data_IF_642881346561
#
_entry.id   IF_642881346561
#
_cell.length_a   1.000
_cell.length_b   1.000
_cell.length_c   1.000
_cell.angle_alpha   90.00
_cell.angle_beta   90.00
_cell.angle_gamma   90.00
#
_symmetry.space_group_name_H-M   'P 1'
#
loop_
_entity.id
_entity.type
_entity.pdbx_description
1 polymer ?
#
# COMPACT_ATOMS: atom_id res chain seq x y z
N UNK A 1 -16.13 -35.12 9.03
CA UNK A 1 -15.06 -34.26 8.28
C UNK A 1 -15.05 -33.10 9.28
N UNK A 2 -13.58 -33.37 9.94
CA UNK A 2 -13.56 -32.01 11.31
C UNK A 2 -12.99 -30.67 10.18
N UNK A 3 -13.78 -29.75 10.80
CA UNK A 3 -13.82 -28.48 9.90
C UNK A 3 -12.64 -27.78 10.40
N UNK A 4 -11.36 -27.90 9.53
CA UNK A 4 -9.93 -27.30 9.99
C UNK A 4 -10.03 -26.02 10.24
N UNK A 5 -10.54 -25.12 9.55
CA UNK A 5 -10.90 -23.60 9.21
C UNK A 5 -11.45 -23.35 10.88
N UNK A 6 -12.25 -23.94 11.38
CA UNK A 6 -12.90 -23.29 12.40
C UNK A 6 -12.01 -23.97 13.79
N UNK A 7 -11.29 -24.83 13.72
CA UNK A 7 -10.32 -25.18 14.79
C UNK A 7 -9.48 -24.68 14.79
N UNK A 8 -8.69 -23.87 13.67
CA UNK A 8 -7.70 -22.76 13.52
C UNK A 8 -8.74 -21.38 14.03
N UNK A 9 -9.50 -21.17 13.86
CA UNK A 9 -9.68 -19.74 14.26
C UNK A 9 -9.83 -20.05 16.20
N UNK A 10 -10.15 -21.44 16.58
CA UNK A 10 -10.24 -21.39 17.85
C UNK A 10 -9.12 -21.35 18.54
N UNK A 11 -7.67 -22.00 17.68
CA UNK A 11 -6.45 -22.07 18.45
C UNK A 11 -6.20 -20.68 18.29
N UNK A 12 -6.05 -20.02 17.26
CA UNK A 12 -6.25 -18.56 17.27
C UNK A 12 -6.35 -17.49 18.43
N UNK A 13 -7.47 -17.78 18.68
CA UNK A 13 -8.57 -17.24 19.53
C UNK A 13 -7.88 -17.41 21.26
N UNK A 14 -7.27 -18.78 21.32
CA UNK A 14 -6.76 -19.30 22.37
C UNK A 14 -5.28 -18.61 22.68
N UNK A 15 -4.70 -18.37 21.44
CA UNK A 15 -2.75 -17.84 22.39
C UNK A 15 -3.37 -15.96 21.99
N UNK A 16 -4.39 -15.35 20.88
CA UNK A 16 -4.72 -14.41 21.55
C UNK A 16 -4.89 -13.83 23.21
N UNK A 17 -6.68 -14.93 23.45
CA UNK A 17 -6.57 -14.30 24.62
C UNK A 17 -5.81 -14.64 25.78
N UNK A 18 -5.01 -15.75 25.71
CA UNK A 18 -4.50 -16.34 27.19
C UNK A 18 -3.08 -15.38 26.95
N UNK A 19 -1.90 -15.93 26.08
CA UNK A 19 -1.01 -15.75 25.78
C UNK A 19 -0.57 -14.16 25.67
N UNK A 20 -1.31 -13.11 25.35
CA UNK A 20 -1.30 -11.56 24.37
C UNK A 20 -1.65 -11.00 26.41
N UNK A 21 -2.29 -11.52 27.23
CA UNK A 21 -2.58 -10.84 28.69
C UNK A 21 -0.87 -10.92 29.13
N UNK A 22 -0.70 -12.56 29.30
CA UNK A 22 0.70 -12.65 29.42
C UNK A 22 1.77 -11.74 29.44
N UNK A 23 1.82 -10.99 28.04
CA UNK A 23 3.02 -10.22 27.17
C UNK A 23 2.96 -9.12 27.37
N UNK A 24 1.87 -8.36 27.91
CA UNK A 24 2.10 -7.05 28.21
C UNK A 24 1.58 -6.60 26.80
N UNK A 25 0.68 -7.35 25.99
CA UNK A 25 -0.20 -6.81 24.70
C UNK A 25 1.11 -6.36 23.48
N UNK A 26 2.02 -7.21 23.58
CA UNK A 26 3.14 -6.68 22.72
C UNK A 26 3.48 -8.09 22.18
N UNK A 27 4.18 -8.05 20.45
CA UNK A 27 4.30 -9.56 20.12
C UNK A 27 5.97 -10.11 19.72
N UNK A 28 6.70 -8.61 20.21
CA UNK A 28 8.23 -8.61 20.22
C UNK A 28 8.72 -9.76 20.84
N UNK A 29 7.91 -10.20 21.80
CA UNK A 29 8.88 -11.30 22.57
C UNK A 29 7.85 -12.74 22.45
N UNK A 30 6.79 -12.97 21.62
CA UNK A 30 6.20 -14.05 20.78
C UNK A 30 6.48 -14.70 19.72
N UNK A 31 7.59 -15.90 20.04
CA UNK A 31 8.03 -16.68 19.01
C UNK A 31 7.63 -17.84 18.68
N UNK A 32 7.34 -17.92 17.45
CA UNK A 32 6.54 -19.07 16.89
C UNK A 32 6.97 -19.99 17.56
N UNK A 33 8.14 -20.39 18.17
CA UNK A 33 8.43 -21.68 19.18
C UNK A 33 7.79 -21.80 20.40
N UNK A 34 7.93 -20.14 21.10
CA UNK A 34 6.74 -20.06 22.03
C UNK A 34 5.11 -20.74 21.87
N UNK A 35 4.54 -20.04 20.84
CA UNK A 35 3.32 -20.05 20.35
C UNK A 35 2.95 -21.47 20.28
N UNK A 36 4.50 -22.50 19.24
CA UNK A 36 4.10 -24.06 19.57
C UNK A 36 4.33 -24.60 20.66
N UNK A 37 5.03 -24.02 22.08
CA UNK A 37 5.02 -24.95 23.00
C UNK A 37 3.80 -24.97 23.79
N UNK A 38 3.21 -23.63 23.75
CA UNK A 38 1.70 -23.57 24.91
C UNK A 38 0.71 -24.26 23.84
N UNK A 39 0.85 -24.58 22.71
CA UNK A 39 -0.42 -25.16 21.91
C UNK A 39 -0.35 -26.41 22.12
N UNK A 40 1.01 -27.01 22.30
CA UNK A 40 1.51 -28.54 22.63
C UNK A 40 0.79 -28.63 23.77
N UNK A 41 1.20 -27.82 24.66
CA UNK A 41 0.47 -27.88 26.39
C UNK A 41 -0.86 -27.94 26.46
N UNK A 42 -1.43 -27.37 25.21
CA UNK A 42 -3.38 -27.82 25.08
C UNK A 42 -3.79 -28.86 24.53
N UNK A 43 -2.80 -29.68 24.07
CA UNK A 43 -3.04 -30.68 23.21
C UNK A 43 -3.22 -30.45 21.41
N UNK A 44 -2.91 -29.44 20.84
CA UNK A 44 -2.68 -28.84 19.88
C UNK A 44 -1.23 -29.28 19.22
N UNK A 45 -1.27 -30.28 18.09
CA UNK A 45 0.32 -30.20 17.31
C UNK A 45 -0.04 -30.09 16.15
N UNK A 46 0.45 -28.61 16.08
CA UNK A 46 0.48 -28.29 14.78
C UNK A 46 2.17 -28.01 13.75
N UNK A 47 2.07 -28.04 12.46
CA UNK A 47 3.62 -28.03 11.95
C UNK A 47 3.49 -26.52 11.17
N UNK A 48 5.12 -26.12 11.49
CA UNK A 48 5.55 -24.44 11.67
C UNK A 48 4.90 -23.95 10.81
N UNK A 49 4.50 -24.20 9.76
CA UNK A 49 3.95 -23.30 8.54
C UNK A 49 2.71 -23.17 9.24
N UNK A 50 2.17 -23.86 9.98
CA UNK A 50 0.42 -23.19 10.24
C UNK A 50 0.74 -22.36 11.31
N UNK A 51 1.89 -22.60 12.58
CA UNK A 51 2.16 -22.07 13.49
C UNK A 51 2.91 -19.98 12.98
N UNK A 52 3.44 -20.87 11.53
CA UNK A 52 3.72 -19.39 11.05
C UNK A 52 2.61 -18.46 10.33
N UNK A 53 1.57 -18.66 9.59
CA UNK A 53 0.49 -17.94 9.70
C UNK A 53 -0.56 -17.88 10.22
N UNK A 54 -0.76 -18.69 12.00
CA UNK A 54 -1.25 -18.05 12.96
C UNK A 54 -0.76 -16.78 13.51
N UNK A 55 0.68 -16.84 13.49
CA UNK A 55 1.34 -15.59 14.64
C UNK A 55 1.42 -14.54 13.46
N UNK A 56 1.29 -14.40 11.75
CA UNK A 56 0.72 -13.54 11.18
C UNK A 56 -0.76 -12.98 11.62
N UNK A 57 -1.51 -13.87 11.30
CA UNK A 57 -2.80 -13.63 11.89
C UNK A 57 -3.11 -12.71 12.68
N UNK A 58 -2.72 -13.34 13.63
CA UNK A 58 -2.36 -12.36 15.78
C UNK A 58 -1.74 -10.95 15.14
N UNK A 59 -0.70 -10.76 14.49
CA UNK A 59 0.18 -10.15 14.61
C UNK A 59 -0.85 -8.37 13.48
N UNK A 60 -1.27 -9.09 12.59
CA UNK A 60 -2.46 -8.51 11.42
C UNK A 60 -3.59 -7.82 12.40
N UNK A 61 -4.01 -8.43 13.37
CA UNK A 61 -5.36 -8.47 14.46
C UNK A 61 -4.77 -7.34 15.45
N UNK A 62 -3.60 -7.16 15.70
CA UNK A 62 -3.39 -6.75 16.22
C UNK A 62 -2.72 -5.32 16.44
N UNK A 63 -2.01 -5.22 14.83
CA UNK A 63 -1.52 -4.00 14.49
C UNK A 63 -3.00 -2.85 14.55
N UNK A 64 -3.70 -2.97 14.90
CA UNK A 64 -5.26 -2.18 14.46
C UNK A 64 -5.98 -2.47 13.55
N UNK A 65 -7.24 -2.17 13.19
CA UNK A 65 -7.90 -2.18 12.05
C UNK A 65 -7.79 -1.38 11.38
N UNK A 66 -7.78 -1.84 10.10
CA UNK A 66 -7.06 -1.30 9.06
C UNK A 66 -7.68 0.32 8.77
N UNK A 67 -9.23 0.54 9.01
CA UNK A 67 -9.83 1.59 9.59
C UNK A 67 -9.29 2.60 9.61
N UNK A 68 -8.79 2.29 11.60
CA UNK A 68 -8.43 3.66 12.20
C UNK A 68 -6.71 3.96 11.65
N UNK A 69 -5.71 3.33 11.04
CA UNK A 69 -4.82 3.96 10.40
C UNK A 69 -5.07 4.56 9.02
N UNK A 70 -6.48 4.55 8.21
CA UNK A 70 -7.03 5.30 7.39
C UNK A 70 -7.44 6.51 7.39
N UNK A 71 -7.91 6.54 8.54
CA UNK A 71 -8.66 8.27 9.54
C UNK A 71 -7.42 9.06 9.46
N UNK A 72 -6.19 8.89 9.47
CA UNK A 72 -5.09 9.60 9.91
C UNK A 72 -4.50 10.59 8.54
N UNK A 73 -4.61 9.40 7.04
CA UNK A 73 -4.18 10.16 6.19
C UNK A 73 -4.72 11.30 5.55
N UNK A 74 -6.50 11.76 6.46
CA UNK A 74 -6.79 13.10 5.71
C UNK A 74 -6.56 13.95 6.38
N UNK A 75 -6.12 13.97 7.70
CA UNK A 75 -5.50 15.09 8.38
C UNK A 75 -3.94 15.28 7.97
N UNK A 76 -3.04 14.03 7.67
CA UNK A 76 -1.83 13.75 7.38
C UNK A 76 -1.68 14.49 5.63
N UNK A 77 -2.65 14.50 5.17
CA UNK A 77 -2.63 15.39 3.74
C UNK A 77 -2.76 16.43 4.12
N UNK A 78 -3.88 17.33 5.13
CA UNK A 78 -4.20 18.43 5.08
C UNK A 78 -3.31 19.11 6.16
N UNK A 79 -2.14 18.78 6.50
CA UNK A 79 -0.98 19.17 7.27
C UNK A 79 0.03 19.48 6.11
N UNK A 80 0.76 18.33 5.40
CA UNK A 80 1.63 18.17 4.65
C UNK A 80 1.08 19.36 3.42
N UNK A 81 -0.16 19.90 2.96
CA UNK A 81 -0.69 21.03 1.99
C UNK A 81 -0.19 21.83 2.51
N UNK A 82 -0.72 22.16 4.06
CA UNK A 82 -0.66 23.14 4.80
C UNK A 82 0.71 23.89 4.87
N UNK A 83 1.68 23.33 5.18
CA UNK A 83 3.47 23.07 5.23
C UNK A 83 3.86 23.37 3.82
N UNK A 84 3.14 22.39 2.78
CA UNK A 84 3.45 22.90 1.13
C UNK A 84 2.57 23.38 0.33
N UNK A 85 1.98 24.90 0.36
CA UNK A 85 1.33 24.92 -0.35
C UNK A 85 1.58 24.73 -2.06
N UNK A 86 0.33 24.30 -2.66
CA UNK A 86 0.38 23.71 -3.92
C UNK A 86 0.76 22.36 -4.33
N UNK A 87 0.80 21.48 -3.03
CA UNK A 87 0.69 20.20 -3.38
C UNK A 87 -0.88 19.77 -3.70
N UNK A 88 -0.92 18.45 -4.15
CA UNK A 88 -2.26 18.29 -4.65
C UNK A 88 -2.56 16.62 -3.96
N UNK A 89 -3.56 16.17 -3.41
CA UNK A 89 -3.86 14.84 -2.70
C UNK A 89 -5.53 14.50 -3.30
N UNK A 90 -5.46 13.28 -3.41
CA UNK A 90 -6.98 12.85 -3.21
C UNK A 90 -7.25 11.55 -2.64
N UNK A 91 -8.28 11.66 -1.82
CA UNK A 91 -8.78 9.84 -1.28
C UNK A 91 -9.71 10.04 -1.39
N UNK A 92 -9.96 8.76 -2.17
CA UNK A 92 -11.33 8.28 -1.99
C UNK A 92 -11.90 6.83 -1.18
N UNK A 93 -12.96 7.00 -0.68
CA UNK A 93 -13.37 5.50 0.47
C UNK A 93 -14.33 4.94 -0.52
N UNK A 94 -14.84 3.68 0.13
CA UNK A 94 -16.08 2.73 -0.35
C UNK A 94 -16.64 3.30 0.22
N UNK A 95 -18.16 2.54 -0.22
CA UNK A 95 -19.93 3.74 -0.21
C UNK A 95 -19.86 3.05 1.35
N UNK A 96 -19.45 2.93 2.21
CA UNK A 96 -19.45 2.51 3.48
C UNK A 96 -18.90 3.59 4.67
N UNK A 97 -17.88 4.78 3.82
CA UNK A 97 -17.21 6.02 4.49
C UNK A 97 -16.52 5.53 5.53
N UNK A 98 -16.23 4.59 5.75
CA UNK A 98 -14.97 4.28 7.09
C UNK A 98 -13.68 3.22 6.46
N UNK A 99 -14.38 2.36 5.09
CA UNK A 99 -13.27 1.28 4.72
C UNK A 99 -12.57 2.38 3.36
N UNK A 100 -11.13 2.62 3.40
CA UNK A 100 -9.85 2.77 2.78
C UNK A 100 -10.12 2.26 1.13
N UNK A 101 -9.74 2.88 0.58
CA UNK A 101 -10.20 2.40 -1.42
C UNK A 101 -9.31 3.26 -2.13
N UNK A 102 -8.36 4.02 -1.81
CA UNK A 102 -7.38 4.31 -2.40
C UNK A 102 -6.46 6.06 -2.31
N UNK A 103 -5.37 6.40 -2.04
CA UNK A 103 -5.11 7.94 -1.93
C UNK A 103 -4.43 8.35 -2.52
N UNK A 104 -3.71 9.49 -2.93
CA UNK A 104 -2.68 9.99 -3.95
C UNK A 104 -2.10 10.94 -3.66
N UNK A 105 -1.09 11.41 -3.40
CA UNK A 105 -0.08 12.46 -3.02
C UNK A 105 0.88 13.10 -3.80
N UNK A 106 0.69 14.47 -4.64
CA UNK A 106 1.77 14.95 -5.01
C UNK A 106 2.03 16.11 -4.97
N UNK A 107 3.24 16.09 -4.26
CA UNK A 107 3.96 17.41 -3.63
C UNK A 107 3.69 18.43 -4.55
N UNK A 108 3.89 20.08 -4.19
CA UNK A 108 4.33 20.96 -5.17
C UNK A 108 5.52 20.84 -5.90
N UNK A 109 6.65 21.00 -5.02
CA UNK A 109 7.88 20.33 -5.35
C UNK A 109 8.01 19.26 -6.71
N UNK A 110 7.42 18.49 -6.38
CA UNK A 110 7.22 17.05 -7.58
C UNK A 110 6.32 17.67 -8.53
N UNK A 111 5.47 18.14 -8.65
CA UNK A 111 4.57 19.22 -9.57
C UNK A 111 5.57 19.86 -10.42
N UNK A 112 6.69 20.91 -9.63
CA UNK A 112 7.66 21.65 -10.05
C UNK A 112 8.90 20.74 -10.96
N UNK A 113 9.17 19.72 -9.61
CA UNK A 113 10.38 18.98 -10.88
C UNK A 113 9.73 18.61 -11.77
N UNK A 114 8.36 18.06 -12.81
CA UNK A 114 7.95 17.78 -13.27
C UNK A 114 7.99 18.45 -14.93
N UNK A 115 7.84 19.75 -14.60
CA UNK A 115 7.63 20.96 -15.69
C UNK A 115 9.17 21.05 -16.19
N UNK A 116 10.06 21.42 -14.54
CA UNK A 116 11.45 21.34 -15.31
C UNK A 116 12.44 20.47 -15.94
N UNK A 117 11.63 19.24 -15.65
CA UNK A 117 12.48 17.94 -17.04
C UNK A 117 11.95 18.26 -17.92
N UNK A 118 12.60 17.23 -18.89
CA UNK A 118 12.05 17.21 -20.32
C UNK A 118 10.16 16.78 -20.43
N UNK A 119 9.53 16.82 -19.69
CA UNK A 119 8.15 17.06 -19.69
C UNK A 119 7.32 15.28 -20.21
N UNK A 120 8.65 14.50 -20.25
CA UNK A 120 8.37 13.27 -20.16
C UNK A 120 7.74 12.56 -18.73
N UNK A 121 6.57 11.70 -18.64
CA UNK A 121 5.79 10.75 -17.87
C UNK A 121 5.83 9.55 -17.98
N UNK A 122 7.00 8.50 -17.45
CA UNK A 122 6.55 7.16 -16.91
C UNK A 122 5.58 7.37 -15.52
N UNK A 123 4.96 5.94 -16.17
CA UNK A 123 4.15 5.31 -15.16
C UNK A 123 4.33 4.02 -14.79
N UNK A 124 4.74 3.50 -13.09
CA UNK A 124 5.05 2.14 -12.75
C UNK A 124 4.45 1.97 -11.39
N UNK A 125 3.78 0.40 -11.60
CA UNK A 125 3.58 -0.02 -10.49
C UNK A 125 4.47 -0.92 -9.28
N UNK A 126 4.82 -0.21 -8.31
CA UNK A 126 5.15 -1.13 -7.07
C UNK A 126 4.67 -1.73 -6.15
N UNK A 127 5.13 -3.19 -6.29
CA UNK A 127 4.37 -3.94 -5.08
C UNK A 127 4.96 -3.92 -3.60
N UNK A 128 4.14 -4.26 -2.49
CA UNK A 128 4.98 -3.98 -1.49
C UNK A 128 5.64 -5.48 -1.09
N UNK A 129 6.81 -5.26 -1.11
CA UNK A 129 7.79 -6.37 -0.78
C UNK A 129 7.06 -7.41 0.79
N UNK A 130 6.67 -8.89 0.84
CA UNK A 130 6.66 -9.34 1.74
C UNK A 130 5.16 -9.23 2.30
N UNK A 131 5.09 -9.55 3.29
CA UNK A 131 3.71 -9.81 3.97
C UNK A 131 3.03 -7.85 4.11
N UNK A 132 3.02 -6.85 3.01
CA UNK A 132 2.38 -6.22 2.61
C UNK A 132 2.15 -6.57 1.49
N UNK A 133 2.14 -7.20 0.45
CA UNK A 133 1.63 -6.91 -0.95
C UNK A 133 0.20 -7.14 -0.62
N UNK A 134 -0.29 -7.69 -0.08
CA UNK A 134 -1.73 -7.69 0.34
C UNK A 134 -2.72 -6.88 0.73
N UNK A 135 -1.84 -5.49 0.91
CA UNK A 135 -2.06 -4.34 1.63
C UNK A 135 -2.33 -3.24 0.68
N UNK A 136 -1.90 -3.85 -0.60
CA UNK A 136 -2.19 -2.80 -1.79
C UNK A 136 -0.70 -2.53 -2.68
N UNK A 137 -0.94 -1.49 -3.91
CA UNK A 137 0.24 -1.71 -4.71
C UNK A 137 0.13 0.17 -4.88
N UNK A 138 1.45 0.24 -4.94
CA UNK A 138 1.87 1.76 -4.99
C UNK A 138 2.07 2.07 -6.51
N UNK A 139 1.10 3.19 -6.95
CA UNK A 139 1.33 3.60 -8.24
C UNK A 139 2.27 4.65 -8.32
N UNK A 140 3.43 5.08 -9.43
CA UNK A 140 4.20 5.56 -9.25
C UNK A 140 4.57 6.39 -10.53
N UNK A 141 4.15 7.91 -10.48
CA UNK A 141 4.54 8.57 -11.61
C UNK A 141 5.82 9.00 -11.47
N UNK A 142 6.53 9.00 -12.51
CA UNK A 142 8.26 9.69 -12.74
C UNK A 142 8.38 10.41 -13.98
N UNK A 143 9.12 11.10 -14.27
CA UNK A 143 9.58 12.16 -15.27
C UNK A 143 11.05 11.66 -15.29
N UNK A 144 11.71 12.35 -16.14
CA UNK A 144 13.38 11.97 -16.70
C UNK A 144 14.12 13.64 -16.60
N UNK A 145 14.97 13.54 -15.89
CA UNK A 145 15.88 14.64 -15.68
C UNK A 145 16.69 15.20 -17.47
N UNK A 146 16.89 16.25 -17.54
CA UNK A 146 17.91 16.35 -19.12
C UNK A 146 19.04 15.46 -19.11
N UNK A 147 19.87 14.76 -18.00
CA UNK A 147 20.27 13.76 -17.67
C UNK A 147 20.05 12.15 -17.72
N UNK A 148 18.81 12.07 -17.96
CA UNK A 148 18.28 10.51 -18.47
C UNK A 148 18.09 9.79 -16.38
N UNK A 149 17.96 10.50 -15.87
CA UNK A 149 17.97 10.00 -14.73
C UNK A 149 16.16 9.97 -14.52
N UNK A 150 15.78 8.78 -13.50
CA UNK A 150 14.53 8.75 -13.39
C UNK A 150 14.01 9.36 -11.94
N UNK A 151 13.07 10.01 -12.22
CA UNK A 151 12.95 10.93 -10.99
C UNK A 151 10.76 10.99 -10.66
N UNK A 152 10.83 9.73 -9.44
CA UNK A 152 9.64 10.17 -9.12
C UNK A 152 8.86 11.27 -8.63
N UNK A 153 7.72 11.66 -8.93
CA UNK A 153 7.41 12.99 -8.35
C UNK A 153 5.92 13.02 -8.03
N UNK A 154 5.01 11.58 -8.42
CA UNK A 154 3.71 11.41 -7.29
C UNK A 154 3.57 10.08 -7.27
N UNK A 155 2.82 9.77 -6.22
CA UNK A 155 2.61 8.55 -5.55
C UNK A 155 1.16 8.08 -4.89
N UNK A 156 0.43 7.26 -5.33
CA UNK A 156 -1.03 6.54 -5.61
C UNK A 156 -0.56 5.09 -4.80
N UNK A 157 -1.44 5.36 -3.56
CA UNK A 157 -1.74 4.02 -2.61
C UNK A 157 -2.87 3.64 -3.20
N UNK A 158 -2.72 2.32 -4.01
CA UNK A 158 -4.08 1.90 -4.23
C UNK A 158 -4.47 0.29 -3.81
N UNK A 159 -5.64 -0.17 -3.78
CA UNK A 159 -5.92 -1.84 -3.09
C UNK A 159 -5.19 -2.58 -4.06
N UNK A 160 -5.73 -2.27 -5.64
CA UNK A 160 -4.71 -3.52 -6.71
C UNK A 160 -4.56 -2.24 -7.79
N UNK A 161 -3.97 -3.10 -8.61
CA UNK A 161 -3.25 -2.75 -10.07
C UNK A 161 -4.22 -3.16 -11.29
N UNK A 162 -5.36 -2.22 -11.21
CA UNK A 162 -6.28 -2.50 -12.44
C UNK A 162 -6.86 -1.18 -13.13
N UNK A 163 -7.23 -1.58 -14.59
CA UNK A 163 -7.51 -0.22 -14.97
C UNK A 163 -8.52 1.10 -14.48
N UNK A 164 -9.31 0.71 -13.41
CA UNK A 164 -10.02 1.67 -12.90
C UNK A 164 -8.97 3.36 -11.83
N UNK A 165 -7.81 2.12 -11.18
CA UNK A 165 -6.96 2.72 -10.21
C UNK A 165 -5.91 3.41 -11.13
N UNK A 166 -5.30 2.98 -12.64
CA UNK A 166 -4.22 3.58 -13.20
C UNK A 166 -4.82 4.90 -13.44
N UNK A 167 -6.52 4.77 -14.33
CA UNK A 167 -7.06 5.98 -14.50
C UNK A 167 -7.48 7.28 -13.49
N UNK A 168 -7.74 7.00 -12.64
CA UNK A 168 -7.80 7.38 -11.52
C UNK A 168 -6.87 8.70 -11.10
N UNK A 169 -5.77 7.66 -10.73
CA UNK A 169 -4.47 7.97 -10.42
C UNK A 169 -3.56 9.29 -12.03
N UNK A 170 -3.87 8.56 -13.03
CA UNK A 170 -3.48 9.32 -14.47
C UNK A 170 -3.99 11.00 -14.17
N UNK A 171 -5.95 10.79 -13.75
CA UNK A 171 -6.44 11.97 -14.49
C UNK A 171 -6.06 12.78 -12.92
N UNK A 172 -5.63 12.54 -11.62
CA UNK A 172 -4.67 13.40 -10.47
C UNK A 172 -3.57 13.93 -11.07
N UNK A 173 -2.69 13.31 -11.75
CA UNK A 173 -1.80 13.46 -12.43
C UNK A 173 -1.55 14.97 -13.40
N UNK A 174 -2.53 14.16 -14.25
CA UNK A 174 -3.06 15.69 -15.68
C UNK A 174 -3.31 16.83 -14.97
N UNK A 175 -4.25 16.58 -14.02
CA UNK A 175 -4.90 17.31 -13.41
C UNK A 175 -3.75 18.71 -12.56
N UNK A 176 -2.83 17.91 -11.69
CA UNK A 176 -1.98 18.66 -10.93
C UNK A 176 -0.73 19.37 -11.58
N UNK A 177 -0.56 18.75 -13.06
CA UNK A 177 0.17 19.00 -13.61
C UNK A 177 0.00 19.96 -14.90
N UNK A 178 -1.50 20.12 -15.30
CA UNK A 178 -1.76 20.96 -15.89
C UNK A 178 -1.94 20.49 -17.62
N UNK A 179 -0.86 18.96 -17.41
CA UNK A 179 -0.83 18.77 -19.13
C UNK A 179 -2.23 17.97 -19.79
N UNK A 180 -2.36 18.74 -21.05
CA UNK A 180 -3.71 18.10 -21.59
C UNK A 180 -3.46 16.98 -22.66
N UNK A 181 -1.82 16.35 -22.91
CA UNK A 181 -1.42 15.62 -23.40
C UNK A 181 -0.13 14.99 -22.59
N UNK A 182 -0.53 13.87 -22.24
CA UNK A 182 1.15 13.02 -21.18
C UNK A 182 2.06 12.36 -22.58
N UNK A 183 3.22 13.39 -22.41
CA UNK A 183 3.87 12.34 -23.53
C UNK A 183 4.15 11.16 -22.55
N UNK A 184 4.14 10.18 -22.55
CA UNK A 184 4.03 8.85 -22.23
C UNK A 184 5.51 8.36 -22.91
N UNK A 185 6.75 7.82 -21.97
CA UNK A 185 7.95 7.79 -21.98
C UNK A 185 7.77 5.94 -22.05
N UNK A 186 7.04 5.37 -20.76
CA UNK A 186 6.99 4.07 -20.15
C UNK A 186 6.08 4.04 -19.45
N UNK A 187 4.84 2.78 -19.68
CA UNK A 187 4.42 2.06 -18.76
C UNK A 187 4.49 0.65 -18.46
N UNK A 188 5.28 0.55 -17.52
CA UNK A 188 5.48 -0.87 -17.59
C UNK A 188 4.73 -1.81 -17.17
N UNK A 189 4.33 -2.46 -17.87
CA UNK A 189 3.43 -3.84 -18.49
C UNK A 189 1.72 -3.40 -18.43
N UNK A 190 1.51 -3.49 -19.37
CA UNK A 190 0.35 -3.71 -19.62
C UNK A 190 -1.06 -2.59 -19.72
N UNK A 191 -0.86 -1.54 -19.73
CA UNK A 191 -1.97 -0.56 -20.79
C UNK A 191 -1.22 -0.22 -21.95
N UNK A 192 -1.78 -0.50 -23.01
CA UNK A 192 -0.97 0.23 -24.27
C UNK A 192 -2.05 1.47 -24.70
N UNK A 193 -1.11 2.43 -24.35
CA UNK A 193 -1.60 4.19 -25.00
C UNK A 193 0.11 4.82 -25.33
N UNK A 194 -0.18 5.32 -26.92
CA UNK A 194 1.11 5.49 -27.53
C UNK A 194 2.03 5.78 -26.93
N UNK A 195 3.24 5.41 -27.41
CA UNK A 195 4.84 5.49 -26.98
C UNK A 195 4.94 7.15 -27.57
N UNK A 196 5.55 7.91 -26.91
CA UNK A 196 6.50 8.94 -27.30
C UNK A 196 7.56 8.73 -28.49
N UNK A 197 7.39 9.34 -29.11
CA UNK A 197 8.90 8.81 -30.39
C UNK A 197 10.09 9.78 -30.06
N UNK A 198 9.82 10.55 -29.02
CA UNK A 198 11.31 10.88 -28.39
C UNK A 198 12.65 9.85 -27.72
N UNK A 199 11.61 9.00 -26.99
CA UNK A 199 12.37 8.31 -26.44
C UNK A 199 12.89 6.62 -27.14
N UNK A 200 12.99 6.92 -28.35
CA UNK A 200 13.34 6.26 -29.47
C UNK A 200 15.02 6.52 -29.50
N UNK A 201 16.08 7.25 -29.22
CA UNK A 201 17.01 7.48 -29.33
C UNK A 201 18.14 7.77 -27.89
#
# INVERSE_FOLDING_TARGET
MRNTTQELQRMTTLVMTDMLQMHNRTTTTLTGAAIHRFLLGKGFNLVRSAISRMKLDIEDRLRGDIVDSYQKFKSYFQLMTGKNPGSVWRLDKKDDDLTFKRACFITNLGIHVMQMCKGLIGFDGAHLKGEMNKRGVFLVATTKDYNNHVVPFALGLVSTENYENWRWFMDIVKFATGLENLQLCQIARRVSYRLCPKCSH
#
